data_IF_562198172673
#
_entry.id   IF_562198172673
#
_cell.length_a   1.000
_cell.length_b   1.000
_cell.length_c   1.000
_cell.angle_alpha   90.00
_cell.angle_beta   90.00
_cell.angle_gamma   90.00
#
_symmetry.space_group_name_H-M   'P 1'
#
loop_
_entity.id
_entity.type
_entity.pdbx_description
1 polymer ?
#
# COMPACT_ATOMS: atom_id res chain seq x y z
N UNK A 1 21.99 18.95 -6.38
CA UNK A 1 20.52 19.15 -7.34
C UNK A 1 19.92 18.26 -7.69
N UNK A 2 18.81 18.03 -7.49
CA UNK A 2 18.27 16.98 -7.59
C UNK A 2 17.83 17.06 -9.11
N UNK A 3 17.42 16.08 -9.84
CA UNK A 3 17.14 15.83 -11.30
C UNK A 3 15.91 16.11 -11.51
N UNK A 4 15.61 16.67 -13.08
CA UNK A 4 14.11 16.46 -13.40
C UNK A 4 13.41 15.47 -13.06
N UNK A 5 13.81 14.31 -13.47
CA UNK A 5 13.08 13.40 -12.85
C UNK A 5 13.20 12.52 -11.08
N UNK A 6 13.67 13.37 -10.24
CA UNK A 6 13.74 13.04 -9.19
C UNK A 6 12.76 14.46 -8.91
N UNK A 7 12.31 15.60 -9.23
CA UNK A 7 11.36 16.58 -8.99
C UNK A 7 10.21 15.95 -9.50
N UNK A 8 9.64 14.96 -10.37
CA UNK A 8 8.25 14.54 -10.71
C UNK A 8 8.19 13.23 -9.82
N UNK A 9 8.58 12.83 -8.95
CA UNK A 9 8.71 12.11 -8.23
C UNK A 9 8.05 12.37 -6.53
N UNK A 10 8.61 13.52 -6.38
CA UNK A 10 7.89 14.57 -5.11
C UNK A 10 7.02 14.73 -5.40
N UNK A 11 5.69 15.10 -6.36
CA UNK A 11 4.64 15.36 -7.06
C UNK A 11 3.73 14.26 -6.22
N UNK A 12 3.97 12.83 -6.76
CA UNK A 12 3.54 11.83 -6.93
C UNK A 12 3.17 11.10 -5.45
N UNK A 13 1.51 12.43 -5.05
CA UNK A 13 0.83 10.98 -4.01
C UNK A 13 0.45 10.08 -3.85
N UNK A 14 0.09 9.11 -2.93
CA UNK A 14 -1.18 8.33 -2.05
C UNK A 14 -1.69 8.19 -1.17
N UNK A 15 -3.21 7.73 -1.08
CA UNK A 15 -3.10 7.44 0.16
C UNK A 15 -2.91 5.77 0.60
N UNK A 16 -2.69 6.47 1.61
CA UNK A 16 -2.51 4.87 2.89
C UNK A 16 -3.51 4.60 3.15
N UNK A 17 -4.02 3.26 2.89
CA UNK A 17 -5.30 2.81 2.84
C UNK A 17 -5.27 1.99 4.41
N UNK A 18 -4.33 2.29 5.59
CA UNK A 18 -4.75 2.13 6.74
C UNK A 18 -5.08 3.39 7.41
N UNK A 19 -4.36 4.45 7.44
CA UNK A 19 -4.84 6.08 8.14
C UNK A 19 -5.51 6.95 7.35
N UNK A 20 -5.53 6.64 6.55
CA UNK A 20 -6.22 7.26 4.84
C UNK A 20 -5.22 8.86 4.66
N UNK A 21 -4.55 9.08 5.30
CA UNK A 21 -3.44 10.08 5.06
C UNK A 21 -3.04 10.03 3.40
N UNK A 22 -2.82 11.04 2.43
CA UNK A 22 -2.50 11.34 1.44
C UNK A 22 -0.83 11.23 1.94
N UNK A 23 0.18 10.50 1.48
CA UNK A 23 1.14 11.06 1.47
C UNK A 23 2.48 10.51 0.28
N UNK A 24 3.81 11.76 0.11
CA UNK A 24 4.52 11.18 -1.03
C UNK A 24 4.72 10.04 -0.98
N UNK A 25 4.91 9.55 -2.65
CA UNK A 25 5.60 8.27 -2.91
C UNK A 25 6.66 7.80 -2.03
N UNK A 26 7.79 8.10 -1.58
CA UNK A 26 8.48 7.81 -0.68
C UNK A 26 8.47 7.57 0.24
N UNK A 27 7.22 8.19 0.93
CA UNK A 27 6.57 7.69 2.10
C UNK A 27 6.02 6.61 2.41
N UNK A 28 5.44 5.79 0.73
CA UNK A 28 4.54 4.86 0.63
C UNK A 28 5.37 3.64 0.47
N UNK A 29 4.57 2.42 1.03
CA UNK A 29 5.15 1.01 0.55
C UNK A 29 3.83 0.63 0.56
N UNK A 30 4.02 -0.57 -0.52
CA UNK A 30 2.82 -2.07 -1.06
C UNK A 30 3.33 -3.12 0.00
N UNK A 31 2.28 -3.34 0.50
CA UNK A 31 1.83 -5.15 1.08
C UNK A 31 1.17 -5.37 -0.08
N UNK A 32 1.74 -7.18 -0.37
CA UNK A 32 0.86 -7.82 -1.25
C UNK A 32 0.33 -9.09 -0.46
N UNK A 33 -0.67 -9.07 -0.07
CA UNK A 33 -1.75 -10.13 -0.05
C UNK A 33 -2.09 -11.12 -1.07
N UNK A 34 -2.25 -12.47 -1.24
CA UNK A 34 -2.74 -13.17 -1.66
C UNK A 34 -4.47 -13.37 -1.22
N UNK A 35 -5.46 -13.15 -1.77
CA UNK A 35 -6.83 -13.56 -1.51
C UNK A 35 -7.62 -14.22 -2.37
N UNK A 36 -7.17 -15.05 -2.92
CA UNK A 36 -7.52 -16.36 -3.94
C UNK A 36 -8.22 -17.38 -2.76
N UNK A 37 -7.62 -17.66 -1.89
CA UNK A 37 -8.57 -18.71 -0.76
C UNK A 37 -9.88 -17.69 -0.58
N UNK A 38 -9.97 -16.61 -0.12
CA UNK A 38 -11.25 -15.84 0.36
C UNK A 38 -12.61 -16.18 -0.91
N UNK A 39 -12.24 -16.19 -2.04
CA UNK A 39 -12.95 -16.39 -3.66
C UNK A 39 -12.84 -17.75 -4.24
N UNK A 40 -12.27 -18.83 -3.17
CA UNK A 40 -12.17 -19.80 -3.67
C UNK A 40 -11.83 -20.52 -4.98
N UNK A 41 -10.76 -19.49 -5.61
CA UNK A 41 -9.38 -19.37 -6.50
C UNK A 41 -8.24 -20.05 -6.26
N UNK A 42 -7.50 -20.82 -6.83
CA UNK A 42 -6.75 -21.18 -6.75
C UNK A 42 -5.59 -20.26 -6.04
N UNK A 43 -4.61 -20.57 -5.80
CA UNK A 43 -3.70 -19.74 -5.07
C UNK A 43 -3.11 -19.35 -5.87
N UNK A 44 -2.69 -17.15 -5.43
CA UNK A 44 -1.65 -16.53 -6.27
C UNK A 44 -2.34 -16.46 -7.37
N UNK A 45 -3.74 -16.63 -7.77
CA UNK A 45 -4.61 -15.79 -8.85
C UNK A 45 -5.67 -15.06 -8.69
N UNK A 46 -5.42 -14.42 -7.50
CA UNK A 46 -5.75 -12.73 -7.08
C UNK A 46 -5.05 -12.56 -5.33
N UNK A 47 -4.52 -11.46 -6.26
CA UNK A 47 -3.77 -10.68 -4.74
C UNK A 47 -4.22 -8.65 -4.76
N UNK A 48 -4.29 -8.93 -3.65
CA UNK A 48 -4.53 -7.08 -3.09
C UNK A 48 -3.13 -6.44 -2.69
N UNK A 49 -3.19 -4.99 -3.62
CA UNK A 49 -1.58 -4.27 -3.07
C UNK A 49 -2.46 -3.10 -1.99
N UNK A 50 -1.63 -3.41 -0.55
CA UNK A 50 -1.87 -2.35 0.42
C UNK A 50 -1.02 -1.56 0.40
N UNK A 51 -1.55 -0.58 0.15
CA UNK A 51 -0.35 0.90 0.32
C UNK A 51 -0.50 1.58 1.65
N UNK A 52 0.57 1.34 2.38
CA UNK A 52 0.89 1.66 3.77
C UNK A 52 2.10 3.16 4.10
N UNK A 53 1.35 3.86 4.86
CA UNK A 53 2.96 4.89 5.83
C UNK A 53 4.44 3.61 5.63
N UNK A 54 5.37 3.83 5.50
CA UNK A 54 6.47 3.08 5.43
C UNK A 54 6.98 3.80 6.30
N UNK A 55 6.81 4.78 7.47
CA UNK A 55 7.50 5.91 8.36
C UNK A 55 6.70 5.62 9.82
N UNK A 56 5.39 4.84 9.61
CA UNK A 56 4.96 4.85 10.65
C UNK A 56 4.58 3.14 11.44
N UNK A 57 5.29 2.61 12.21
CA UNK A 57 5.36 1.79 12.55
C UNK A 57 3.93 1.00 12.55
N UNK A 58 2.64 1.64 13.27
CA UNK A 58 1.44 1.17 13.19
C UNK A 58 0.52 0.98 11.96
N UNK A 59 0.99 1.90 10.95
CA UNK A 59 0.30 1.53 9.16
C UNK A 59 1.22 0.59 8.60
N UNK A 60 2.81 0.24 9.07
CA UNK A 60 3.29 -1.35 8.62
C UNK A 60 3.08 -2.65 9.16
N UNK A 61 2.71 -2.36 10.69
CA UNK A 61 2.10 -3.80 11.40
C UNK A 61 0.35 -4.21 10.75
N UNK A 62 -0.31 -3.09 10.53
CA UNK A 62 -1.74 -3.09 10.10
C UNK A 62 -1.68 -3.50 8.67
N UNK A 63 -0.97 -3.25 8.06
CA UNK A 63 -0.94 -3.89 6.86
C UNK A 63 -0.68 -5.03 6.05
N UNK A 64 -0.54 -6.34 7.07
CA UNK A 64 -0.45 -7.21 6.91
C UNK A 64 -1.59 -8.15 7.37
N UNK A 65 -2.18 -7.43 7.97
CA UNK A 65 -3.69 -8.06 8.30
C UNK A 65 -4.87 -7.36 7.96
N UNK A 66 -4.82 -6.17 6.99
CA UNK A 66 -5.44 -5.39 6.27
C UNK A 66 -6.59 -6.31 5.17
N UNK A 67 -7.38 -6.17 5.26
CA UNK A 67 -8.58 -6.72 3.97
C UNK A 67 -9.59 -5.38 3.83
N UNK A 68 -9.65 -5.42 2.61
CA UNK A 68 -10.44 -4.36 1.84
C UNK A 68 -12.05 -4.05 2.07
N UNK A 69 -12.52 -5.66 2.65
CA UNK A 69 -13.92 -5.66 2.93
C UNK A 69 -14.04 -5.20 4.78
N UNK A 70 -14.81 -4.23 4.45
CA UNK A 70 -15.70 -3.66 5.32
C UNK A 70 -16.82 -4.40 5.49
N UNK A 71 -17.26 -4.79 6.93
CA UNK A 71 -18.87 -5.02 6.89
C UNK A 71 -19.80 -5.06 6.02
#
# INVERSE_FOLDING_TARGET
>A
MKTARQQWLESLTWTCHICGEERPDNKISVHTNDVSAQYALPEHSMKNNIRYCNDNPACKEAAKTYRFIRK
#
